data_IF_147731515015
#
_entry.id   IF_147731515015
#
_cell.length_a   1.000
_cell.length_b   1.000
_cell.length_c   1.000
_cell.angle_alpha   90.00
_cell.angle_beta   90.00
_cell.angle_gamma   90.00
#
_symmetry.space_group_name_H-M   'P 1'
#
loop_
_entity.id
_entity.type
_entity.pdbx_description
1 polymer ?
#
# COMPACT_ATOMS: atom_id res chain seq x y z
N UNK A 1 -7.16 25.35 -14.26
CA UNK A 1 -6.43 26.07 -13.10
C UNK A 1 -6.52 25.12 -11.75
N UNK A 2 -5.14 24.47 -11.05
CA UNK A 2 -5.11 24.16 -10.33
C UNK A 2 -5.25 24.70 -9.14
N UNK A 3 -6.41 24.19 -8.19
CA UNK A 3 -6.53 24.95 -7.19
C UNK A 3 -5.28 24.82 -5.89
N UNK A 4 -4.65 25.78 -5.66
CA UNK A 4 -3.47 26.55 -4.33
C UNK A 4 -4.39 26.27 -3.25
N UNK A 5 -3.71 25.07 -2.80
CA UNK A 5 -4.21 24.77 -1.16
C UNK A 5 -4.03 26.33 -0.49
N UNK A 6 -4.84 26.64 -0.24
CA UNK A 6 -5.05 27.94 1.14
C UNK A 6 -4.03 27.47 1.98
N UNK A 7 -2.67 28.32 2.33
CA UNK A 7 -2.02 28.05 3.33
C UNK A 7 -2.84 28.24 4.47
N UNK A 8 -3.68 28.56 4.79
CA UNK A 8 -4.74 28.73 5.91
C UNK A 8 -5.34 27.54 6.27
N UNK A 9 -5.72 26.75 5.25
CA UNK A 9 -6.38 25.22 5.25
C UNK A 9 -5.34 23.88 5.57
N UNK A 10 -4.05 24.57 5.36
CA UNK A 10 -2.90 23.26 5.34
C UNK A 10 -2.31 23.77 6.91
N UNK A 11 -2.19 24.99 7.71
CA UNK A 11 -2.27 25.62 8.76
C UNK A 11 -2.81 24.56 9.97
N UNK A 12 -4.76 24.77 9.97
CA UNK A 12 -5.44 24.35 10.29
C UNK A 12 -4.94 22.51 10.57
N UNK A 13 -5.54 22.26 9.18
CA UNK A 13 -5.58 20.82 9.22
C UNK A 13 -4.20 19.92 9.79
N UNK A 14 -2.68 20.87 9.56
CA UNK A 14 -1.49 20.42 10.40
C UNK A 14 -1.91 20.52 11.97
N UNK A 15 -2.82 21.19 12.38
CA UNK A 15 -2.79 21.28 14.42
C UNK A 15 -3.83 20.40 14.24
N UNK A 16 -4.81 19.71 14.03
CA UNK A 16 -5.70 18.98 14.15
C UNK A 16 -5.62 17.48 13.03
N UNK A 17 -5.35 17.48 12.31
CA UNK A 17 -5.14 16.41 11.30
C UNK A 17 -3.70 15.49 11.66
N UNK A 18 -2.81 15.82 12.40
CA UNK A 18 -2.06 14.76 12.56
C UNK A 18 -2.27 13.68 14.12
N UNK A 19 -2.28 12.63 13.33
CA UNK A 19 -2.41 11.57 15.04
C UNK A 19 -1.61 12.30 16.15
N UNK A 20 -1.53 11.09 17.41
CA UNK A 20 -0.77 11.81 18.68
C UNK A 20 0.16 11.01 18.78
N UNK A 21 0.67 9.83 17.92
CA UNK A 21 1.96 9.55 17.22
C UNK A 21 2.65 10.30 16.90
N UNK A 22 2.15 10.64 15.54
CA UNK A 22 2.57 11.45 14.66
C UNK A 22 3.36 13.05 15.41
N UNK A 23 2.33 13.22 15.72
CA UNK A 23 2.22 15.09 16.46
C UNK A 23 3.52 14.23 17.83
N UNK A 24 3.58 13.54 18.35
CA UNK A 24 4.50 13.58 19.54
C UNK A 24 6.16 13.02 18.83
N UNK A 25 6.31 12.27 17.86
CA UNK A 25 7.34 12.09 17.56
C UNK A 25 8.02 12.89 16.97
N UNK A 26 7.18 14.04 16.10
CA UNK A 26 7.72 15.36 14.71
C UNK A 26 6.87 16.44 15.63
N UNK A 27 6.88 17.22 17.06
CA UNK A 27 6.51 18.11 17.37
C UNK A 27 6.38 19.59 16.59
N UNK A 28 7.47 19.87 15.93
CA UNK A 28 7.80 21.07 15.32
C UNK A 28 7.99 20.43 13.65
N UNK A 29 7.34 19.43 13.25
CA UNK A 29 7.41 19.36 11.66
C UNK A 29 6.30 19.87 10.79
N UNK A 30 6.25 19.89 9.90
CA UNK A 30 4.90 20.63 8.92
C UNK A 30 4.95 19.69 7.97
N UNK A 31 5.54 18.36 8.15
CA UNK A 31 4.53 17.17 6.93
C UNK A 31 3.23 17.09 7.89
N UNK A 32 2.06 17.05 7.03
CA UNK A 32 1.17 16.77 7.29
C UNK A 32 0.78 15.37 7.06
N UNK A 33 1.31 14.26 7.94
CA UNK A 33 1.20 13.23 7.90
C UNK A 33 -0.15 13.01 8.78
N UNK A 34 -0.89 12.00 7.67
CA UNK A 34 -2.71 11.62 8.65
C UNK A 34 -2.85 10.24 8.48
N UNK A 35 -4.07 9.90 9.16
CA UNK A 35 -4.56 8.74 8.94
C UNK A 35 -5.03 8.81 7.60
N UNK A 36 -4.68 6.95 7.70
CA UNK A 36 -4.84 6.56 5.71
C UNK A 36 -6.81 6.61 5.71
N UNK A 37 -7.57 6.80 6.91
CA UNK A 37 -8.90 7.37 6.42
C UNK A 37 -8.75 8.24 5.64
N UNK A 38 -8.30 9.33 5.73
CA UNK A 38 -8.13 10.53 5.38
C UNK A 38 -8.04 10.55 3.85
N UNK A 39 -6.64 9.85 3.48
CA UNK A 39 -6.47 9.39 1.80
C UNK A 39 -7.63 8.69 1.42
N UNK A 40 -8.66 7.70 1.80
CA UNK A 40 -9.81 6.79 1.27
C UNK A 40 -10.59 7.81 1.36
N UNK A 41 -10.79 8.92 2.22
CA UNK A 41 -12.28 9.81 1.61
C UNK A 41 -11.69 10.63 1.05
N UNK A 42 -10.72 11.00 0.54
CA UNK A 42 -10.49 12.13 -0.22
C UNK A 42 -10.53 11.22 -1.41
N UNK A 43 -10.55 10.42 -2.10
CA UNK A 43 -10.43 9.69 -3.06
C UNK A 43 -11.85 9.17 -3.19
N UNK A 44 -12.59 8.67 -2.28
CA UNK A 44 -14.09 8.82 -2.77
C UNK A 44 -14.65 10.24 -2.57
N UNK A 45 -14.10 11.43 -1.78
CA UNK A 45 -14.58 12.30 -2.55
C UNK A 45 -14.21 12.91 -4.09
N UNK A 46 -13.21 12.89 -4.26
CA UNK A 46 -12.97 12.86 -5.67
C UNK A 46 -13.71 11.79 -6.94
N UNK A 47 -14.42 10.83 -6.69
CA UNK A 47 -15.02 9.74 -7.32
C UNK A 47 -14.11 9.83 -8.26
N UNK A 48 -14.36 8.17 -8.31
CA UNK A 48 -13.93 7.09 -9.79
C UNK A 48 -12.00 7.62 -9.43
N UNK A 49 -11.29 7.41 -8.63
CA UNK A 49 -9.78 8.19 -8.22
C UNK A 49 -9.51 6.83 -7.30
N UNK A 50 -7.84 6.82 -7.55
CA UNK A 50 -7.20 5.33 -6.40
C UNK A 50 -5.83 6.68 -6.04
N UNK A 51 -5.50 6.58 -4.93
CA UNK A 51 -4.11 7.20 -4.87
C UNK A 51 -3.25 5.74 -4.83
N UNK A 52 -2.32 6.37 -5.07
CA UNK A 52 -0.71 4.80 -4.88
C UNK A 52 -0.72 5.20 -3.74
N UNK A 53 -0.28 4.09 -3.34
CA UNK A 53 0.58 3.28 -1.70
C UNK A 53 1.85 2.97 -2.61
N UNK A 54 2.69 3.91 -2.34
CA UNK A 54 4.33 3.98 -3.11
C UNK A 54 5.12 2.83 -2.01
N UNK A 55 5.39 1.78 -2.80
CA UNK A 55 6.31 0.65 -1.50
C UNK A 55 7.70 1.77 -1.17
N UNK A 56 8.21 1.93 0.09
CA UNK A 56 9.65 2.95 -0.09
C UNK A 56 10.41 1.92 0.45
N UNK A 57 10.68 0.79 -0.42
CA UNK A 57 11.93 -0.35 -0.39
C UNK A 57 13.13 0.43 -0.49
N UNK A 58 13.37 1.93 -0.85
CA UNK A 58 14.75 2.45 -0.57
C UNK A 58 13.90 3.89 -0.66
N UNK A 59 15.40 4.95 0.02
CA UNK A 59 15.24 6.39 -0.05
C UNK A 59 14.50 7.34 -1.48
N UNK A 60 14.99 6.69 -2.37
CA UNK A 60 14.81 7.44 -3.23
C UNK A 60 13.41 6.99 -3.68
N UNK A 61 12.76 5.62 -3.67
CA UNK A 61 11.60 5.70 -3.66
C UNK A 61 10.67 6.76 -3.41
N UNK A 62 10.95 6.68 -1.29
CA UNK A 62 10.07 8.05 -0.82
C UNK A 62 10.25 9.15 -1.57
N UNK A 63 11.12 9.73 -1.55
CA UNK A 63 10.95 11.43 -1.58
C UNK A 63 11.18 11.15 -3.60
N UNK A 64 11.22 10.44 -4.23
CA UNK A 64 10.59 10.21 -5.52
C UNK A 64 8.90 10.63 -5.86
N UNK A 65 8.18 9.72 -4.77
CA UNK A 65 6.91 9.82 -5.07
C UNK A 65 6.21 10.92 -4.18
N UNK A 66 6.69 11.45 -3.03
CA UNK A 66 6.84 12.44 -2.57
C UNK A 66 6.68 14.09 -2.90
N UNK A 67 7.95 13.76 -4.15
CA UNK A 67 7.50 14.85 -5.14
C UNK A 67 6.73 15.15 -5.93
N UNK A 68 6.50 13.99 -6.81
CA UNK A 68 5.04 13.50 -8.20
C UNK A 68 3.77 13.81 -6.90
N UNK A 69 3.89 13.56 -5.68
CA UNK A 69 1.95 13.86 -5.22
C UNK A 69 2.08 15.14 -4.93
N UNK A 70 3.23 16.21 -4.40
CA UNK A 70 3.55 17.58 -4.35
C UNK A 70 3.42 18.19 -5.66
N UNK A 71 3.70 17.61 -6.90
CA UNK A 71 3.45 18.20 -7.77
C UNK A 71 1.92 18.00 -8.85
N UNK A 72 1.53 16.55 -8.40
CA UNK A 72 -0.34 16.27 -8.99
C UNK A 72 -0.91 17.12 -7.61
N UNK A 73 -0.60 17.58 -6.57
CA UNK A 73 -1.45 18.25 -5.90
C UNK A 73 -2.28 17.22 -5.39
N UNK A 74 -2.20 15.94 -4.99
CA UNK A 74 -2.69 14.79 -4.60
C UNK A 74 -1.86 14.08 -3.48
N UNK A 75 -2.90 13.74 -2.25
CA UNK A 75 -3.46 12.86 -1.28
C UNK A 75 -2.52 11.42 -1.56
N UNK A 76 -1.70 11.03 -0.81
CA UNK A 76 -0.45 9.66 -1.08
C UNK A 76 -0.54 8.77 0.30
N UNK A 77 -0.15 7.63 0.19
CA UNK A 77 0.44 6.76 0.39
C UNK A 77 1.88 6.54 0.53
N UNK A 78 2.69 6.40 1.47
CA UNK A 78 4.17 5.58 1.32
C UNK A 78 4.13 4.31 2.35
N UNK A 79 4.44 3.28 1.69
CA UNK A 79 4.14 2.28 2.60
C UNK A 79 5.35 1.15 2.63
N UNK A 80 5.26 0.29 3.51
CA UNK A 80 6.63 -1.05 3.23
C UNK A 80 5.47 -2.08 3.79
N UNK A 81 6.31 -3.51 3.07
CA UNK A 81 5.17 -4.65 3.59
C UNK A 81 6.32 -5.11 4.37
N UNK A 82 5.83 -6.68 5.22
CA UNK A 82 5.98 -6.95 6.78
C UNK A 82 7.56 -7.62 6.06
N UNK A 83 7.45 -8.51 4.56
CA UNK A 83 8.57 -9.31 4.48
C UNK A 83 9.58 -8.43 3.89
N UNK A 84 9.50 -7.26 3.64
CA UNK A 84 10.24 -6.06 3.20
C UNK A 84 11.49 -4.80 4.61
N UNK A 85 10.03 -4.70 5.17
CA UNK A 85 10.47 -3.68 6.34
C UNK A 85 9.91 -4.25 7.89
N UNK A 86 9.59 -5.88 8.28
CA UNK A 86 9.76 -6.02 9.42
C UNK A 86 11.26 -6.73 10.31
N UNK A 87 11.18 -7.33 10.90
CA UNK A 87 12.22 -7.66 11.84
C UNK A 87 13.33 -8.24 10.98
N UNK A 88 13.22 -9.20 10.05
CA UNK A 88 13.59 -9.98 9.40
C UNK A 88 13.99 -9.26 7.74
N UNK A 89 13.92 -8.02 7.53
CA UNK A 89 13.71 -7.21 6.12
C UNK A 89 15.19 -7.55 5.33
N UNK A 90 14.71 -7.36 3.96
CA UNK A 90 15.56 -7.01 3.23
C UNK A 90 15.50 -5.31 2.82
N UNK A 91 15.23 -4.83 3.30
CA UNK A 91 15.42 -3.21 3.27
C UNK A 91 15.63 -2.44 4.81
N UNK A 92 16.37 -1.60 4.08
CA UNK A 92 17.12 -0.78 5.32
C UNK A 92 15.80 0.28 5.97
N UNK A 93 15.00 0.50 4.85
CA UNK A 93 13.51 1.12 5.28
C UNK A 93 12.77 -0.18 6.38
N UNK A 94 12.55 0.30 7.13
CA UNK A 94 11.19 -0.88 7.54
C UNK A 94 10.05 0.29 8.75
N UNK A 95 9.51 -0.67 9.37
CA UNK A 95 7.73 0.05 9.86
C UNK A 95 8.80 0.84 11.20
N UNK A 96 9.49 0.53 11.25
CA UNK A 96 10.04 1.78 12.92
C UNK A 96 11.00 2.65 12.32
N UNK A 97 11.28 3.29 11.05
CA UNK A 97 11.99 4.05 9.89
C UNK A 97 11.16 4.69 9.66
N UNK A 98 10.17 4.35 8.49
CA UNK A 98 9.65 4.95 7.26
C UNK A 98 9.10 6.37 7.81
N UNK A 99 8.24 6.10 8.98
CA UNK A 99 7.55 7.48 9.27
C UNK A 99 8.58 8.56 9.11
N UNK A 100 10.17 8.25 10.15
CA UNK A 100 11.04 9.31 10.45
C UNK A 100 11.61 9.42 8.87
N UNK A 101 11.78 8.64 7.71
CA UNK A 101 12.02 9.25 6.56
C UNK A 101 11.14 10.16 5.27
N UNK A 102 10.02 9.78 5.82
CA UNK A 102 8.93 10.77 5.38
C UNK A 102 8.80 12.00 5.89
N UNK A 103 8.86 12.23 6.86
CA UNK A 103 8.80 13.36 7.81
C UNK A 103 9.92 13.96 7.17
N UNK A 104 11.18 13.59 7.30
CA UNK A 104 12.49 14.16 7.02
C UNK A 104 12.50 15.24 5.49
N UNK A 105 12.17 14.11 4.43
CA UNK A 105 11.81 14.62 3.47
C UNK A 105 10.65 15.20 2.91
N UNK A 106 9.28 15.66 3.56
CA UNK A 106 8.62 16.30 3.64
C UNK A 106 8.96 17.81 4.04
N UNK A 107 9.75 17.83 5.40
CA UNK A 107 10.47 19.32 5.51
C UNK A 107 11.18 19.89 5.01
N UNK A 108 12.63 18.85 4.67
CA UNK A 108 13.08 19.03 3.57
C UNK A 108 12.93 20.32 2.17
N UNK A 109 11.80 19.36 1.61
CA UNK A 109 11.19 19.48 0.25
C UNK A 109 9.95 20.56 -0.11
N UNK A 110 9.51 20.84 1.52
CA UNK A 110 8.35 21.81 1.67
C UNK A 110 7.23 21.19 1.54
N UNK A 111 7.21 19.77 1.50
CA UNK A 111 6.09 19.11 0.84
C UNK A 111 4.55 19.18 2.13
N UNK A 112 3.57 19.98 1.40
CA UNK A 112 2.39 20.27 2.04
C UNK A 112 1.17 19.35 1.86
N UNK A 113 1.22 18.25 1.15
CA UNK A 113 0.06 17.00 0.62
C UNK A 113 0.09 16.29 1.76
N UNK A 114 -1.23 16.15 1.93
CA UNK A 114 -1.73 14.92 2.77
C UNK A 114 -0.96 13.54 2.96
N UNK A 115 -0.22 12.75 3.62
CA UNK A 115 0.33 11.56 3.49
C UNK A 115 -0.12 10.72 4.62
N UNK A 116 -0.34 9.54 4.25
CA UNK A 116 -0.27 8.79 4.95
C UNK A 116 0.62 7.43 5.42
N UNK A 117 0.97 6.96 6.32
CA UNK A 117 2.36 5.51 6.40
C UNK A 117 1.38 4.29 6.31
N UNK A 118 1.69 3.62 5.66
CA UNK A 118 1.13 2.05 5.43
C UNK A 118 1.66 1.02 5.75
N UNK A 119 1.47 0.42 6.81
CA UNK A 119 2.34 -1.18 7.06
C UNK A 119 1.23 -1.75 6.15
N UNK A 120 1.96 -2.23 4.99
CA UNK A 120 1.62 -3.11 4.01
C UNK A 120 1.55 -4.53 4.41
N UNK A 121 0.81 -5.56 3.90
CA UNK A 121 0.81 -6.99 3.97
C UNK A 121 1.89 -7.37 5.53
N UNK A 122 0.87 -6.73 6.80
CA UNK A 122 1.20 -7.56 7.75
C UNK A 122 1.10 -8.93 7.95
N UNK A 123 1.38 -9.81 7.21
CA UNK A 123 0.70 -11.47 7.28
C UNK A 123 1.09 -11.84 8.76
N UNK A 124 0.02 -12.49 8.69
CA UNK A 124 -0.68 -13.64 10.01
C UNK A 124 -0.70 -14.87 9.38
N UNK A 125 0.02 -15.81 9.16
CA UNK A 125 0.32 -17.45 8.90
C UNK A 125 -0.05 -18.23 9.94
N UNK A 126 -0.53 -17.92 11.12
CA UNK A 126 -0.07 -18.86 12.12
C UNK A 126 -0.70 -18.25 14.00
N UNK A 127 -0.69 -18.94 14.59
CA UNK A 127 -0.85 -18.20 16.20
C UNK A 127 0.69 -17.46 16.53
N UNK A 128 1.99 -18.35 16.40
CA UNK A 128 3.39 -17.17 16.66
C UNK A 128 2.97 -16.08 16.32
N UNK A 129 2.71 -15.70 14.69
CA UNK A 129 2.28 -13.99 14.49
C UNK A 129 1.62 -13.62 14.67
N UNK A 130 0.40 -14.28 14.99
CA UNK A 130 -0.82 -13.79 15.85
C UNK A 130 -0.17 -12.97 17.37
N UNK A 131 0.64 -14.20 17.83
CA UNK A 131 1.13 -13.41 19.43
C UNK A 131 1.73 -12.21 19.13
N UNK A 132 3.02 -12.54 18.01
CA UNK A 132 3.78 -11.84 17.27
C UNK A 132 3.18 -9.95 17.24
N UNK A 133 2.27 -10.34 16.55
CA UNK A 133 1.51 -9.00 16.21
C UNK A 133 1.08 -8.13 17.21
N UNK A 134 0.58 -9.29 18.24
CA UNK A 134 0.10 -7.99 19.57
C UNK A 134 0.74 -7.06 20.40
N UNK A 135 2.29 -7.57 20.16
CA UNK A 135 3.29 -6.60 20.29
C UNK A 135 4.12 -5.75 19.22
N UNK A 136 3.91 -5.99 18.16
CA UNK A 136 4.61 -5.23 17.05
C UNK A 136 3.79 -4.28 16.69
N UNK A 137 2.29 -4.71 16.15
CA UNK A 137 1.56 -3.60 15.84
C UNK A 137 1.75 -2.47 16.60
N UNK A 138 1.24 -2.58 18.16
CA UNK A 138 1.60 -1.22 19.46
C UNK A 138 2.79 -0.17 18.99
N UNK A 139 3.96 -1.27 18.68
CA UNK A 139 5.30 -0.50 18.41
C UNK A 139 6.07 0.07 17.42
N UNK A 140 4.79 -0.79 16.20
CA UNK A 140 5.11 0.41 15.18
C UNK A 140 3.77 1.43 14.82
N UNK A 141 2.61 1.92 15.31
CA UNK A 141 2.40 2.56 15.81
C UNK A 141 3.08 4.16 17.01
N UNK A 142 3.83 3.57 17.67
CA UNK A 142 4.66 4.34 18.39
C UNK A 142 5.67 4.96 17.25
N UNK A 143 6.08 3.88 16.45
CA UNK A 143 7.46 4.91 15.24
C UNK A 143 6.28 5.40 14.29
N UNK A 144 5.08 5.74 14.39
CA UNK A 144 4.59 6.79 13.38
C UNK A 144 3.77 6.16 12.01
N UNK A 145 4.04 4.65 12.21
CA UNK A 145 2.50 4.48 10.99
C UNK A 145 1.64 5.00 11.60
N UNK A 146 0.27 5.12 10.78
CA UNK A 146 -1.25 5.70 10.50
C UNK A 146 -1.81 4.69 9.55
N UNK A 147 -1.87 3.79 8.94
CA UNK A 147 -2.60 2.92 8.81
C UNK A 147 -1.83 1.68 8.76
N UNK A 148 -2.73 0.21 8.45
CA UNK A 148 -2.04 -0.76 8.30
C UNK A 148 -3.27 -2.00 7.74
N UNK A 149 -2.37 -2.76 6.50
CA UNK A 149 -2.99 -3.95 6.31
C UNK A 149 -2.95 -5.39 6.83
N UNK A 150 -3.66 -6.02 8.15
CA UNK A 150 -3.74 -7.32 8.43
C UNK A 150 -4.24 -8.21 7.62
N UNK A 151 -3.08 -8.90 6.93
CA UNK A 151 -3.00 -10.05 6.06
C UNK A 151 -3.29 -11.58 6.65
N UNK A 152 -4.38 -12.03 7.20
CA UNK A 152 -4.49 -13.11 7.67
C UNK A 152 -5.13 -14.22 6.48
N UNK A 153 -4.77 -13.75 5.11
CA UNK A 153 -5.40 -14.35 3.80
C UNK A 153 -4.84 -15.50 3.41
N UNK A 154 -4.06 -16.25 4.07
CA UNK A 154 -3.42 -17.47 4.01
C UNK A 154 -3.60 -18.43 4.53
N UNK A 155 -4.67 -17.87 6.34
CA UNK A 155 -5.52 -19.17 6.88
C UNK A 155 -6.65 -19.17 6.26
N UNK A 156 -7.54 -20.51 6.65
CA UNK A 156 -9.08 -20.60 6.47
C UNK A 156 -9.66 -19.64 6.53
N UNK A 157 -10.70 -19.27 5.98
CA UNK A 157 -11.60 -18.20 5.84
C UNK A 157 -12.57 -17.50 8.05
N UNK A 158 -12.47 -18.44 8.03
CA UNK A 158 -13.00 -18.34 9.99
C UNK A 158 -11.83 -17.67 10.39
N UNK A 159 -10.67 -18.32 10.15
CA UNK A 159 -9.21 -17.93 11.19
C UNK A 159 -8.84 -16.51 10.84
N UNK A 160 -9.45 -16.42 8.91
CA UNK A 160 -8.67 -14.69 8.75
C UNK A 160 -9.81 -13.79 9.73
N UNK A 161 -11.08 -14.40 9.82
CA UNK A 161 -11.52 -13.14 10.63
C UNK A 161 -11.35 -13.39 12.34
N UNK A 162 -11.10 -14.44 12.58
CA UNK A 162 -11.08 -14.36 14.10
C UNK A 162 -9.44 -13.37 14.20
N UNK A 163 -8.28 -14.11 13.63
CA UNK A 163 -7.44 -13.42 13.68
C UNK A 163 -7.27 -11.84 13.55
N UNK A 164 -8.40 -11.01 12.31
CA UNK A 164 -8.62 -9.34 12.71
C UNK A 164 -9.25 -9.75 14.06
N UNK A 165 -10.42 -9.90 14.28
CA UNK A 165 -10.81 -9.59 15.44
C UNK A 165 -10.21 -9.34 16.73
N UNK A 166 -8.81 -10.31 16.61
CA UNK A 166 -8.41 -10.77 17.44
C UNK A 166 -7.40 -9.44 17.82
N UNK A 167 -6.81 -9.14 16.75
CA UNK A 167 -5.63 -8.03 16.21
C UNK A 167 -6.50 -6.57 17.01
N UNK A 168 -7.90 -5.97 16.08
CA UNK A 168 -8.60 -4.86 16.03
C UNK A 168 -8.05 -3.85 17.69
N UNK A 169 -8.56 -4.88 18.30
CA UNK A 169 -7.79 -4.30 19.99
C UNK A 169 -6.18 -3.57 20.12
N UNK A 170 -5.80 -3.99 19.64
CA UNK A 170 -3.63 -3.36 19.30
C UNK A 170 -4.34 -1.95 18.08
N UNK A 171 -5.25 -1.89 17.52
CA UNK A 171 -5.17 -1.11 16.42
C UNK A 171 -5.76 0.61 16.80
N UNK A 172 -5.34 1.78 17.21
CA UNK A 172 -5.56 3.13 17.42
C UNK A 172 -6.87 2.91 15.88
N UNK A 173 -8.24 4.06 16.71
CA UNK A 173 -9.61 3.77 16.40
C UNK A 173 -9.38 4.39 15.32
N UNK A 174 -8.30 5.56 15.00
CA UNK A 174 -8.68 6.62 14.50
C UNK A 174 -7.19 6.27 13.07
N UNK A 175 -6.51 4.77 13.25
CA UNK A 175 -5.58 4.41 12.13
C UNK A 175 -7.04 4.22 10.38
N UNK A 176 -6.23 3.82 9.77
CA UNK A 176 -6.34 3.60 8.55
C UNK A 176 -6.76 1.94 8.51
N UNK A 177 -7.64 1.26 8.23
CA UNK A 177 -7.24 -0.21 8.55
C UNK A 177 -7.50 -1.28 7.16
N UNK A 178 -6.88 -1.73 6.84
CA UNK A 178 -7.03 -2.98 5.56
C UNK A 178 -6.99 -4.24 5.95
N UNK A 179 -8.21 -5.01 5.57
CA UNK A 179 -8.02 -6.45 5.71
C UNK A 179 -7.89 -7.11 4.09
N UNK A 180 -8.18 -8.54 3.92
CA UNK A 180 -7.11 -9.19 2.91
C UNK A 180 -8.06 -10.43 2.63
N UNK A 181 -8.47 -10.45 1.78
CA UNK A 181 -9.40 -12.24 1.36
C UNK A 181 -8.95 -12.55 0.12
N UNK A 182 -8.66 -14.16 0.54
CA UNK A 182 -7.75 -14.92 -1.06
C UNK A 182 -6.67 -14.50 -1.18
N UNK A 183 -5.76 -15.62 -1.33
CA UNK A 183 -4.23 -15.26 -1.78
C UNK A 183 -4.04 -14.47 -2.78
N UNK A 184 -2.92 -14.15 -3.12
CA UNK A 184 -2.57 -13.53 -4.81
C UNK A 184 -2.26 -15.20 -5.32
N UNK A 185 -3.24 -15.64 -6.34
CA UNK A 185 -2.66 -16.93 -7.37
C UNK A 185 -2.98 -16.73 -8.39
N UNK A 186 -3.21 -15.83 -8.93
CA UNK A 186 -3.12 -15.38 -10.49
C UNK A 186 -4.56 -16.15 -10.73
N UNK A 187 -4.90 -16.68 -11.85
CA UNK A 187 -6.38 -16.98 -12.07
C UNK A 187 -6.85 -18.41 -11.47
N UNK A 188 -6.22 -18.98 -10.67
CA UNK A 188 -6.61 -20.31 -10.15
C UNK A 188 -6.44 -19.76 -8.57
N UNK A 189 -7.80 -19.93 -7.50
CA UNK A 189 -8.15 -19.35 -6.76
C UNK A 189 -8.29 -17.91 -6.16
N UNK A 190 -9.11 -17.23 -7.60
CA UNK A 190 -9.18 -15.75 -7.18
C UNK A 190 -10.36 -15.44 -5.68
N UNK A 191 -10.22 -14.71 -5.29
CA UNK A 191 -11.58 -13.97 -3.86
C UNK A 191 -12.96 -14.54 -5.08
N UNK A 192 -14.17 -14.31 -4.24
CA UNK A 192 -15.17 -14.85 -4.34
C UNK A 192 -16.25 -14.45 -3.40
N UNK A 193 -17.74 -13.67 -4.35
CA UNK A 193 -18.49 -12.70 -3.08
C UNK A 193 -18.80 -13.34 -2.17
N UNK A 194 -18.90 -14.69 -1.79
CA UNK A 194 -19.50 -15.46 -0.49
C UNK A 194 -17.52 -14.86 0.64
N UNK A 195 -16.87 -15.46 0.03
CA UNK A 195 -15.63 -14.64 0.76
C UNK A 195 -15.64 -13.49 1.85
N UNK A 196 -15.44 -12.75 0.56
CA UNK A 196 -15.66 -10.90 1.20
C UNK A 196 -16.97 -10.79 1.67
N UNK A 197 -17.97 -11.27 1.42
CA UNK A 197 -18.80 -11.01 2.64
C UNK A 197 -18.92 -11.79 3.71
N UNK A 198 -18.57 -12.81 3.86
CA UNK A 198 -18.20 -13.46 5.03
C UNK A 198 -17.34 -13.20 6.05
N UNK A 199 -16.13 -12.18 5.21
CA UNK A 199 -15.47 -11.58 6.56
C UNK A 199 -15.59 -10.21 6.58
N UNK A 200 -16.29 -9.35 6.50
CA UNK A 200 -16.99 -8.08 5.78
C UNK A 200 -18.23 -8.15 7.22
N UNK A 201 -18.92 -8.78 6.97
CA UNK A 201 -19.78 -9.12 7.88
C UNK A 201 -19.59 -9.10 9.72
N UNK A 202 -18.57 -10.42 9.59
CA UNK A 202 -18.19 -10.97 10.63
C UNK A 202 -17.59 -9.58 11.16
N UNK A 203 -16.70 -8.69 10.55
CA UNK A 203 -16.08 -7.80 11.06
C UNK A 203 -17.12 -6.77 11.30
N UNK A 204 -18.51 -6.47 10.58
CA UNK A 204 -19.15 -5.75 10.90
C UNK A 204 -19.79 -5.87 12.37
N UNK A 205 -20.14 -6.98 12.38
CA UNK A 205 -21.39 -7.64 14.03
C UNK A 205 -19.89 -7.10 15.02
N UNK A 206 -19.03 -7.25 14.53
CA UNK A 206 -17.55 -7.11 15.95
C UNK A 206 -17.41 -5.46 16.52
N UNK A 207 -17.93 -4.48 15.03
CA UNK A 207 -17.50 -3.01 15.27
C UNK A 207 -16.53 -3.00 14.67
N UNK A 208 -15.81 -3.87 14.23
CA UNK A 208 -14.88 -3.30 13.14
C UNK A 208 -15.01 -3.10 11.49
N UNK A 209 -14.82 -2.22 11.49
CA UNK A 209 -14.75 -1.37 10.22
C UNK A 209 -13.82 -0.74 8.84
N UNK A 210 -12.91 -1.92 8.21
CA UNK A 210 -12.25 -1.64 7.22
C UNK A 210 -12.64 -0.40 6.94
N UNK A 211 -11.17 0.56 6.38
CA UNK A 211 -11.24 1.43 4.73
C UNK A 211 -11.24 0.85 3.90
N UNK A 212 -10.42 -0.35 3.89
CA UNK A 212 -10.44 -1.27 2.89
C UNK A 212 -10.35 -2.29 2.70
N UNK A 213 -10.50 -3.44 1.19
CA UNK A 213 -10.55 -4.44 1.44
C UNK A 213 -9.43 -5.02 -0.26
N UNK A 214 -8.39 -5.64 0.02
CA UNK A 214 -7.78 -6.43 -1.07
C UNK A 214 -8.34 -7.77 -1.11
N UNK A 215 -8.39 -8.03 -2.41
CA UNK A 215 -8.33 -9.08 -3.37
C UNK A 215 -7.86 -9.48 -3.87
N UNK A 216 -8.01 -11.59 -4.08
CA UNK A 216 -7.19 -11.97 -5.56
C UNK A 216 -8.19 -11.71 -6.24
N UNK A 217 -7.76 -10.81 -7.18
CA UNK A 217 -8.73 -10.76 -8.20
C UNK A 217 -8.35 -11.02 -10.02
N UNK A 218 -6.86 -11.94 -9.52
CA UNK A 218 -6.09 -12.52 -11.07
C UNK A 218 -4.97 -11.59 -10.96
N UNK A 219 -4.35 -10.36 -9.81
CA UNK A 219 -3.05 -10.14 -10.13
C UNK A 219 -1.97 -11.55 -9.43
N UNK A 220 -0.92 -11.30 -10.10
CA UNK A 220 0.31 -11.93 -9.82
C UNK A 220 1.08 -11.25 -9.25
N UNK A 221 2.31 -11.40 -8.41
CA UNK A 221 3.21 -10.47 -7.54
C UNK A 221 4.34 -11.17 -8.58
N UNK A 222 4.93 -10.13 -9.57
CA UNK A 222 6.30 -10.61 -10.32
C UNK A 222 6.03 -9.65 -12.28
N UNK A 223 6.79 -10.20 -12.46
CA UNK A 223 7.18 -9.93 -13.66
C UNK A 223 6.82 -10.75 -14.94
N UNK A 224 5.29 -10.82 -14.85
CA UNK A 224 4.88 -11.66 -16.01
C UNK A 224 3.49 -10.84 -16.44
N UNK A 225 3.99 -10.59 -17.75
CA UNK A 225 2.74 -10.10 -18.44
C UNK A 225 1.46 -11.05 -19.04
N UNK A 226 0.54 -11.59 -18.02
CA UNK A 226 -0.57 -12.29 -18.79
C UNK A 226 -1.40 -11.54 -19.00
N UNK A 227 -2.20 -11.94 -20.39
CA UNK A 227 -3.59 -11.48 -20.65
C UNK A 227 -4.63 -11.81 -19.66
N UNK A 228 -4.79 -12.30 -18.47
CA UNK A 228 -5.36 -12.23 -17.71
C UNK A 228 -5.38 -11.53 -16.48
N UNK A 229 -4.43 -10.94 -16.20
CA UNK A 229 -4.17 -9.67 -15.19
C UNK A 229 -5.38 -9.61 -14.53
N UNK A 230 -5.63 -8.22 -14.02
CA UNK A 230 -6.99 -7.81 -13.18
C UNK A 230 -8.44 -7.93 -13.84
N UNK A 231 -9.50 -8.57 -13.33
CA UNK A 231 -10.62 -8.97 -13.34
C UNK A 231 -11.42 -8.22 -12.85
N UNK A 232 -11.30 -6.93 -13.89
CA UNK A 232 -12.37 -5.93 -13.47
C UNK A 232 -13.87 -6.33 -13.12
N UNK A 233 -14.43 -7.22 -14.30
CA UNK A 233 -15.90 -7.42 -13.65
C UNK A 233 -16.03 -8.15 -12.27
N UNK A 234 -15.25 -9.07 -12.00
CA UNK A 234 -15.64 -9.57 -10.86
C UNK A 234 -14.97 -8.53 -9.63
N UNK A 235 -13.93 -7.86 -9.67
CA UNK A 235 -13.63 -6.75 -8.44
C UNK A 235 -14.84 -5.96 -8.41
N UNK A 236 -15.47 -5.78 -9.86
CA UNK A 236 -16.94 -4.46 -9.47
C UNK A 236 -18.38 -5.66 -9.29
N UNK A 237 -18.44 -7.22 -9.19
CA UNK A 237 -19.44 -7.59 -8.35
C UNK A 237 -19.15 -7.48 -6.90
N UNK A 238 -17.74 -7.92 -6.59
CA UNK A 238 -17.46 -8.05 -5.05
C UNK A 238 -17.67 -6.38 -4.50
N UNK A 239 -17.18 -5.74 -5.14
CA UNK A 239 -17.70 -4.16 -4.44
C UNK A 239 -19.23 -4.06 -4.45
N UNK A 240 -19.50 -4.51 -4.88
CA UNK A 240 -21.08 -3.96 -5.57
C UNK A 240 -22.00 -4.62 -4.12
N UNK A 241 -21.43 -5.53 -3.92
CA UNK A 241 -21.77 -7.01 -2.85
C UNK A 241 -21.64 -6.02 -1.52
N UNK A 242 -20.75 -5.61 -1.59
CA UNK A 242 -19.84 -4.66 -0.31
C UNK A 242 -20.73 -3.54 0.01
N UNK A 243 -20.94 -2.87 -1.05
CA UNK A 243 -21.55 -1.71 -0.96
C UNK A 243 -22.10 -1.32 0.71
N UNK A 244 -22.91 -1.81 0.96
CA UNK A 244 -23.38 -1.25 2.21
C UNK A 244 -23.11 -1.37 3.47
N UNK A 245 -21.72 -1.80 3.72
CA UNK A 245 -20.65 -2.04 4.65
C UNK A 245 -20.05 -0.59 4.17
N UNK A 246 -19.49 0.00 2.60
CA UNK A 246 -18.76 0.87 2.48
C UNK A 246 -17.53 1.04 3.03
N UNK A 247 -16.93 -0.49 2.73
CA UNK A 247 -15.18 -0.37 2.66
C UNK A 247 -15.20 -0.64 1.06
N UNK A 248 -13.93 0.33 1.04
CA UNK A 248 -13.45 0.48 -0.55
C UNK A 248 -12.48 -0.78 -0.89
N UNK A 249 -11.69 -0.68 -2.08
CA UNK A 249 -10.75 -1.57 -2.37
C UNK A 249 -9.51 -1.01 -2.38
N UNK A 250 -8.51 -2.01 -1.92
CA UNK A 250 -7.51 -1.84 -2.20
C UNK A 250 -6.71 -2.65 -3.53
N UNK A 251 -5.86 -2.31 -4.43
CA UNK A 251 -5.43 -3.16 -5.73
C UNK A 251 -4.20 -3.38 -5.31
N UNK A 252 -3.84 -4.75 -5.01
CA UNK A 252 -2.37 -5.43 -5.00
C UNK A 252 -2.46 -5.79 -6.41
N UNK A 253 -0.71 -6.12 -6.35
CA UNK A 253 0.14 -6.52 -7.63
C UNK A 253 -0.42 -5.48 -9.07
N UNK A 254 -0.72 -4.37 -8.84
CA UNK A 254 -0.43 -3.45 -9.74
C UNK A 254 0.54 -3.60 -11.20
N UNK A 255 1.78 -3.93 -11.01
CA UNK A 255 2.58 -4.84 -12.10
C UNK A 255 1.62 -5.77 -12.79
N UNK A 256 2.32 -6.01 -14.16
CA UNK A 256 1.77 -6.91 -15.05
C UNK A 256 0.05 -6.08 -15.50
N UNK A 257 0.04 -5.21 -15.53
CA UNK A 257 -1.47 -4.86 -15.64
C UNK A 257 -1.13 -3.53 -16.75
N UNK A 258 -1.52 -3.01 -17.75
CA UNK A 258 -1.74 -2.41 -18.33
C UNK A 258 -2.30 -0.38 -18.10
N UNK A 259 -1.93 0.48 -18.41
CA UNK A 259 -2.66 1.86 -17.84
C UNK A 259 -3.73 1.47 -17.97
N UNK A 260 -4.62 1.11 -18.89
CA UNK A 260 -6.05 0.69 -19.37
C UNK A 260 -7.00 0.38 -18.86
N UNK A 261 -6.22 -0.67 -17.91
CA UNK A 261 -7.08 -2.14 -17.27
C UNK A 261 -6.90 -1.21 -15.64
N UNK A 262 -5.99 -0.36 -15.57
CA UNK A 262 -5.66 0.46 -14.39
C UNK A 262 -6.30 1.59 -13.81
N UNK A 263 -6.82 2.18 -14.75
CA UNK A 263 -7.75 2.96 -15.47
C UNK A 263 -9.55 2.78 -15.40
N UNK A 264 -9.77 1.37 -15.83
CA UNK A 264 -11.22 0.85 -15.45
C UNK A 264 -11.05 0.38 -14.41
N UNK A 265 -10.28 0.01 -13.52
CA UNK A 265 -10.42 -0.39 -12.07
C UNK A 265 -10.73 1.11 -11.31
N UNK A 266 -10.11 1.83 -11.03
CA UNK A 266 -10.44 3.76 -10.95
C UNK A 266 -11.83 3.93 -10.93
N UNK A 267 -12.07 3.76 -12.41
CA UNK A 267 -13.26 4.11 -12.98
C UNK A 267 -14.77 3.25 -12.32
N UNK A 268 -14.59 1.88 -12.46
CA UNK A 268 -15.69 1.00 -12.47
C UNK A 268 -15.50 0.58 -11.31
N UNK A 269 -14.97 0.76 -10.08
CA UNK A 269 -14.97 -0.44 -9.25
C UNK A 269 -14.78 1.00 -8.11
N UNK A 270 -14.73 0.40 -6.75
CA UNK A 270 -14.92 0.80 -5.44
C UNK A 270 -13.46 1.25 -4.91
N UNK A 271 -12.42 1.08 -6.06
CA UNK A 271 -10.92 0.69 -5.34
C UNK A 271 -10.42 2.37 -5.23
N UNK A 272 -9.39 2.69 -3.83
CA UNK A 272 -9.57 4.02 -3.57
C UNK A 272 -7.64 4.03 -3.72
N UNK A 273 -7.27 2.61 -3.45
CA UNK A 273 -5.53 2.54 -2.89
C UNK A 273 -5.00 1.43 -4.33
N UNK A 274 -3.93 1.60 -4.38
CA UNK A 274 -3.05 1.16 -5.34
C UNK A 274 -1.77 0.68 -5.04
N UNK A 275 -1.34 -0.49 -4.79
CA UNK A 275 0.07 -0.78 -4.25
C UNK A 275 0.94 -1.01 -5.59
N UNK A 276 2.29 -0.31 -5.32
CA UNK A 276 3.04 -0.13 -6.59
C UNK A 276 4.48 -0.52 -5.92
N UNK A 277 4.98 -1.13 -6.11
CA UNK A 277 6.52 -1.48 -5.51
C UNK A 277 7.61 -2.09 -6.14
N UNK A 278 7.81 -2.88 -7.17
CA UNK A 278 8.88 -3.38 -7.89
C UNK A 278 8.80 -2.19 -8.92
N UNK A 279 7.93 -1.84 -9.44
CA UNK A 279 8.39 -0.97 -10.79
C UNK A 279 8.79 0.31 -10.05
N UNK A 280 8.69 0.73 -9.00
CA UNK A 280 9.05 1.89 -8.30
C UNK A 280 11.21 1.67 -7.90
N UNK A 281 11.32 0.57 -7.61
CA UNK A 281 12.24 -0.27 -6.56
C UNK A 281 13.53 0.35 -8.24
N UNK A 282 12.37 -0.67 -9.32
CA UNK A 282 13.39 -0.68 -10.53
C UNK A 282 13.77 0.64 -11.33
N UNK A 283 12.52 1.71 -11.37
CA UNK A 283 12.74 2.65 -11.96
C UNK A 283 13.98 3.65 -11.53
N UNK A 284 13.97 3.85 -9.95
CA UNK A 284 15.07 4.39 -9.40
C UNK A 284 16.33 3.59 -9.41
N UNK A 285 16.58 2.39 -9.78
CA UNK A 285 18.04 2.08 -10.10
C UNK A 285 18.39 2.33 -11.72
N UNK A 286 17.34 2.69 -12.20
CA UNK A 286 17.61 2.90 -13.81
C UNK A 286 17.15 1.62 -14.66
N UNK A 287 16.37 1.13 -14.29
CA UNK A 287 16.26 -0.13 -14.74
C UNK A 287 14.47 0.39 -15.75
N UNK A 288 14.96 0.01 -17.47
CA UNK A 288 13.76 -0.11 -18.16
C UNK A 288 12.20 -0.93 -17.41
N UNK A 289 11.17 -0.26 -17.18
CA UNK A 289 10.13 -0.71 -17.39
C UNK A 289 8.97 -0.39 -18.25
N UNK A 290 8.47 -1.74 -19.11
CA UNK A 290 7.06 -1.90 -19.92
C UNK A 290 5.78 -0.87 -19.59
N UNK A 291 4.99 -0.96 -20.35
CA UNK A 291 3.78 -0.40 -20.38
C UNK A 291 3.01 -1.02 -19.20
N UNK A 292 3.52 -2.13 -18.53
CA UNK A 292 2.17 -2.98 -17.72
C UNK A 292 3.44 -2.87 -16.26
N UNK A 293 4.41 -2.25 -15.71
CA UNK A 293 5.07 -1.49 -15.01
C UNK A 293 5.95 -2.54 -14.48
N UNK A 294 6.60 -3.88 -15.53
CA UNK A 294 7.15 -4.80 -15.40
C UNK A 294 8.87 -4.22 -15.96
N UNK A 295 9.73 -4.88 -15.10
CA UNK A 295 11.25 -4.46 -15.46
C UNK A 295 11.58 -5.07 -16.47
N UNK A 296 12.14 -4.73 -17.72
CA UNK A 296 12.44 -5.27 -18.43
C UNK A 296 13.45 -6.34 -18.66
N UNK A 297 13.32 -7.40 -18.96
CA UNK A 297 14.99 -8.95 -19.89
C UNK A 297 15.35 -8.76 -20.48
N UNK A 298 16.60 -8.66 -21.04
CA UNK A 298 17.05 -9.17 -22.42
C UNK A 298 16.59 -10.68 -22.79
N UNK A 299 17.13 -11.54 -23.69
CA UNK A 299 17.40 -12.66 -24.30
C UNK A 299 18.11 -13.52 -23.10
N UNK A 300 18.85 -12.92 -22.19
CA UNK A 300 19.66 -13.83 -21.05
C UNK A 300 19.03 -13.82 -19.80
N UNK A 301 17.96 -12.85 -20.01
CA UNK A 301 17.19 -12.87 -18.41
C UNK A 301 17.80 -11.82 -17.71
N UNK A 302 18.32 -10.98 -17.81
CA UNK A 302 19.18 -9.82 -17.45
C UNK A 302 18.51 -8.84 -17.52
N UNK A 303 18.28 -7.96 -16.25
CA UNK A 303 17.74 -6.22 -16.50
C UNK A 303 18.52 -5.47 -17.37
N UNK A 304 17.39 -5.00 -18.23
CA UNK A 304 17.78 -3.81 -19.14
C UNK A 304 18.28 -2.46 -18.20
N UNK A 305 19.34 -1.75 -17.95
CA UNK A 305 19.31 -0.34 -17.60
C UNK A 305 19.20 -0.08 -18.88
N UNK A 306 18.84 1.99 -18.68
CA UNK A 306 18.65 2.34 -19.60
C UNK A 306 20.21 3.53 -19.19
N UNK A 307 21.25 3.97 -19.95
CA UNK A 307 21.88 5.03 -19.98
C UNK A 307 21.77 6.02 -19.34
N UNK A 308 22.18 7.16 -18.53
CA UNK A 308 21.92 7.85 -17.47
C UNK A 308 21.00 7.78 -17.03
N UNK A 309 20.25 6.38 -16.81
CA UNK A 309 18.97 7.09 -15.54
C UNK A 309 19.57 6.05 -14.37
N UNK A 310 18.80 6.34 -13.42
CA UNK A 310 19.48 5.32 -11.81
C UNK A 310 20.62 5.72 -11.36
N UNK A 311 20.99 4.74 -10.65
CA UNK A 311 22.32 4.12 -10.39
C UNK A 311 23.57 4.47 -11.56
N UNK A 312 24.80 4.67 -11.15
CA UNK A 312 26.14 4.74 -11.84
C UNK A 312 26.29 2.81 -12.90
N UNK A 313 26.71 3.33 -13.75
CA UNK A 313 26.92 1.61 -14.83
C UNK A 313 27.83 1.15 -13.63
N UNK A 314 28.91 1.68 -12.82
CA UNK A 314 29.80 0.90 -12.26
C UNK A 314 28.86 0.25 -11.02
N UNK A 315 28.16 0.83 -10.45
CA UNK A 315 27.40 0.52 -9.10
C UNK A 315 26.37 -0.63 -9.64
N UNK A 316 25.62 -0.28 -10.85
CA UNK A 316 24.72 -1.32 -11.54
C UNK A 316 25.62 -2.80 -11.45
N UNK A 317 26.59 -2.65 -12.20
CA UNK A 317 27.77 -4.21 -12.38
C UNK A 317 28.09 -4.62 -10.98
N UNK A 318 28.15 -3.71 -10.30
CA UNK A 318 28.51 -4.59 -8.87
C UNK A 318 27.48 -4.95 -8.28
N UNK A 319 25.99 -4.32 -8.10
CA UNK A 319 24.81 -4.96 -8.19
C UNK A 319 24.17 -5.99 -8.44
N UNK A 320 24.77 -6.59 -9.87
CA UNK A 320 24.46 -7.42 -10.79
C UNK A 320 25.46 -8.44 -10.19
N UNK A 321 26.61 -8.15 -10.18
CA UNK A 321 27.88 -9.21 -9.78
C UNK A 321 27.50 -10.10 -8.64
N UNK A 322 27.06 -9.31 -7.61
CA UNK A 322 26.42 -9.57 -6.34
C UNK A 322 25.21 -10.59 -5.86
N UNK A 323 24.10 -10.23 -7.11
CA UNK A 323 23.21 -10.52 -7.57
C UNK A 323 23.22 -12.60 -8.05
N UNK A 324 24.09 -12.36 -8.82
CA UNK A 324 24.59 -13.59 -9.42
C UNK A 324 25.45 -14.33 -8.53
N UNK A 325 26.36 -13.96 -7.68
CA UNK A 325 27.25 -14.78 -6.57
C UNK A 325 26.22 -15.26 -5.72
N UNK A 326 24.98 -14.67 -5.63
CA UNK A 326 23.69 -14.73 -4.25
C UNK A 326 22.70 -15.94 -4.90
N UNK A 327 23.19 -16.08 -6.32
CA UNK A 327 21.86 -16.64 -7.21
C UNK A 327 20.59 -15.93 -7.34
N UNK A 328 20.67 -14.58 -7.05
CA UNK A 328 19.16 -14.19 -7.22
C UNK A 328 18.43 -13.73 -8.49
N UNK A 329 17.75 -13.53 -9.09
CA UNK A 329 17.27 -13.59 -10.27
C UNK A 329 15.44 -12.92 -9.92
N UNK A 330 15.23 -12.27 -11.65
CA UNK A 330 14.22 -11.64 -11.16
C UNK A 330 13.96 -10.67 -10.15
N UNK A 331 12.59 -11.03 -9.60
CA UNK A 331 12.27 -10.14 -8.82
C UNK A 331 12.59 -10.10 -7.53
N UNK A 332 13.38 -11.45 -7.31
CA UNK A 332 14.72 -11.49 -6.19
C UNK A 332 15.51 -10.47 -6.17
N UNK A 333 15.81 -9.28 -7.20
CA UNK A 333 16.84 -8.28 -7.11
C UNK A 333 16.19 -7.25 -5.93
N UNK A 334 15.03 -7.83 -5.57
CA UNK A 334 14.94 -7.16 -4.05
C UNK A 334 15.54 -6.80 -2.98
N UNK A 335 16.24 -8.45 -2.90
CA UNK A 335 17.10 -8.93 -1.79
C UNK A 335 18.49 -7.78 -1.91
N UNK A 336 18.53 -6.87 -2.96
CA UNK A 336 19.59 -5.59 -2.94
C UNK A 336 19.72 -5.00 -2.14
N UNK A 337 18.26 -4.68 -1.44
CA UNK A 337 18.18 -3.00 -1.47
C UNK A 337 19.04 -2.80 -0.18
N UNK A 338 18.72 -3.63 1.14
CA UNK A 338 19.54 -3.55 2.30
C UNK A 338 21.30 -3.68 1.99
N UNK A 339 22.02 -4.72 1.06
CA UNK A 339 23.31 -4.70 0.90
C UNK A 339 24.24 -3.83 0.24
N UNK A 340 22.94 -2.67 -0.45
CA UNK A 340 23.89 -1.92 -1.10
C UNK A 340 22.84 -0.14 -0.47
N UNK A 341 22.61 -0.03 0.40
CA UNK A 341 21.97 0.85 1.03
C UNK A 341 22.70 2.38 1.11
N UNK A 342 23.48 2.03 1.70
CA UNK A 342 25.14 2.86 2.01
C UNK A 342 25.78 3.01 0.50
N UNK A 343 25.70 2.00 -0.72
CA UNK A 343 26.24 2.55 -1.35
C UNK A 343 25.38 3.58 -2.83
N UNK A 344 23.88 3.63 -2.92
CA UNK A 344 23.20 4.33 -2.83
C UNK A 344 23.00 5.63 -2.60
N UNK A 345 23.35 5.49 -1.39
CA UNK A 345 22.74 6.84 -0.77
C UNK A 345 24.50 7.67 -0.69
N UNK A 346 25.66 7.06 -1.06
CA UNK A 346 26.47 7.33 -1.20
C UNK A 346 26.96 8.44 -2.63
N UNK A 347 26.08 7.72 -3.55
CA UNK A 347 25.96 7.84 -5.05
C UNK A 347 26.55 9.28 -5.00
N UNK A 348 26.92 10.32 -5.86
CA UNK A 348 27.20 11.79 -6.75
C UNK A 348 25.59 12.63 -6.66
N UNK A 349 25.41 13.44 -6.52
CA UNK A 349 24.22 14.59 -5.87
C UNK A 349 23.57 14.13 -7.18
N UNK A 350 23.84 14.41 -8.62
CA UNK A 350 23.33 14.11 -9.87
C UNK A 350 22.87 13.27 -10.31
N UNK A 351 23.24 11.60 -9.64
CA UNK A 351 23.18 10.70 -9.65
C UNK A 351 21.75 10.30 -9.02
N UNK A 352 22.38 10.69 -7.43
CA UNK A 352 20.79 10.85 -6.37
C UNK A 352 19.56 11.19 -7.27
N UNK A 353 19.85 12.73 -7.91
CA UNK A 353 18.87 13.16 -8.53
C UNK A 353 18.18 12.36 -9.42
N UNK A 354 19.24 11.80 -10.48
CA UNK A 354 18.35 11.18 -11.56
C UNK A 354 17.77 9.76 -11.13
N UNK A 355 18.11 9.37 -9.66
CA UNK A 355 17.25 8.15 -9.37
C UNK A 355 15.83 8.92 -8.48
N UNK A 356 15.41 10.04 -8.05
CA UNK A 356 14.74 10.19 -7.64
C UNK A 356 13.86 10.35 -8.90
N UNK A 357 14.14 11.64 -9.88
CA UNK A 357 13.55 12.22 -11.26
C UNK A 357 12.66 11.26 -11.71
N UNK A 358 13.18 9.85 -12.07
CA UNK A 358 13.19 8.62 -12.76
C UNK A 358 11.49 8.06 -12.02
N UNK A 359 11.49 8.20 -10.47
CA UNK A 359 10.17 7.76 -9.67
C UNK A 359 9.43 9.08 -9.51
N UNK A 360 10.19 10.23 -9.40
CA UNK A 360 8.74 11.56 -9.76
C UNK A 360 7.64 11.18 -10.67
N UNK A 361 8.81 11.35 -11.83
CA UNK A 361 7.72 11.59 -13.56
C UNK A 361 7.22 10.03 -13.26
N UNK A 362 7.19 8.69 -13.16
CA UNK A 362 6.61 7.44 -13.35
C UNK A 362 5.42 7.65 -12.38
N UNK A 363 5.41 7.77 -11.05
CA UNK A 363 4.61 8.17 -10.18
C UNK A 363 3.48 9.28 -10.84
N UNK A 364 3.85 10.02 -10.66
CA UNK A 364 3.09 11.46 -11.02
C UNK A 364 2.18 11.07 -12.94
N UNK A 365 2.80 10.41 -14.10
CA UNK A 365 2.54 9.80 -14.31
C UNK A 365 1.05 8.88 -13.97
N UNK A 366 1.36 8.05 -13.28
CA UNK A 366 0.09 7.15 -12.14
C UNK A 366 -0.64 8.01 -11.69
N UNK A 367 -0.35 8.99 -10.97
CA UNK A 367 -1.42 9.79 -10.06
C UNK A 367 -2.08 10.55 -11.31
N UNK A 368 -2.31 11.35 -12.38
CA UNK A 368 -2.58 12.14 -13.10
C UNK A 368 -3.28 11.21 -14.01
N UNK A 369 -3.03 10.59 -14.88
CA UNK A 369 -2.98 9.96 -15.99
C UNK A 369 -3.74 8.48 -16.05
N UNK A 370 -3.37 7.94 -14.52
CA UNK A 370 -4.01 7.03 -14.72
C UNK A 370 -4.94 6.26 -14.00
N UNK A 371 -4.74 7.16 -12.59
CA UNK A 371 -5.35 6.64 -11.45
C UNK A 371 -6.42 8.03 -10.92
N UNK A 372 -6.30 9.15 -11.55
CA UNK A 372 -6.90 10.21 -11.10
C UNK A 372 -7.09 10.70 -9.72
N UNK A 373 -5.84 10.66 -9.61
CA UNK A 373 -5.75 11.34 -7.88
C UNK A 373 -5.13 12.58 -8.30
N UNK A 374 -4.80 13.17 -9.02
CA UNK A 374 -4.75 14.87 -9.63
C UNK A 374 -5.59 15.62 -8.46
N UNK A 375 -5.15 16.72 -7.78
CA UNK A 375 -6.08 17.73 -7.11
C UNK A 375 -6.92 17.02 -5.77
N UNK A 376 -6.31 16.11 -5.10
CA UNK A 376 -6.88 15.44 -3.87
C UNK A 376 -6.59 15.81 -2.62
N UNK A 377 -5.44 16.35 -2.36
CA UNK A 377 -4.70 16.77 -1.28
C UNK A 377 -5.43 17.66 -0.80
N UNK A 378 -6.24 18.97 -1.03
CA UNK A 378 -7.33 19.82 -0.87
C UNK A 378 -8.73 18.89 -0.18
N UNK A 379 -8.48 17.70 -0.65
CA UNK A 379 -10.18 16.74 -0.62
C UNK A 379 -10.18 16.04 0.70
N UNK A 380 -8.38 15.59 0.92
CA UNK A 380 -8.38 14.91 2.34
C UNK A 380 -8.03 16.49 3.50
N UNK A 381 -7.27 17.45 3.19
CA UNK A 381 -7.49 18.30 4.32
C UNK A 381 -8.88 18.85 4.63
N UNK A 382 -9.65 18.51 3.39
CA UNK A 382 -11.64 19.29 3.64
C UNK A 382 -12.01 17.97 4.75
N UNK A 383 -11.47 17.31 4.55
CA UNK A 383 -12.45 15.94 5.70
C UNK A 383 -11.69 16.43 6.85
N UNK A 384 -10.54 16.03 7.22
CA UNK A 384 -9.72 16.04 8.52
C UNK A 384 -10.55 17.57 8.91
N UNK A 385 -10.84 18.81 7.87
CA UNK A 385 -11.41 20.06 8.35
C UNK A 385 -12.56 20.18 9.29
N UNK A 386 -13.46 19.53 8.61
CA UNK A 386 -14.66 19.21 8.13
C UNK A 386 -14.93 17.95 10.44
N UNK A 387 -14.06 17.32 9.92
CA UNK A 387 -14.10 16.13 11.59
C UNK A 387 -13.45 17.26 12.77
N UNK A 388 -13.06 18.22 12.36
CA UNK A 388 -11.87 18.75 13.49
C UNK A 388 -11.11 18.02 14.09
N UNK A 389 -10.80 16.83 13.05
CA UNK A 389 -10.04 15.97 14.49
C UNK A 389 -8.83 14.92 13.35
N UNK A 390 -7.61 14.96 13.64
CA UNK A 390 -7.13 13.36 12.64
C UNK A 390 -8.06 12.06 13.03
N UNK A 391 -8.78 12.06 13.78
CA UNK A 391 -10.11 11.06 13.75
C UNK A 391 -10.94 11.55 13.16
N UNK A 392 -11.36 10.80 11.91
CA UNK A 392 -12.71 10.73 10.92
C UNK A 392 -13.31 9.41 11.02
N UNK A 393 -13.12 9.04 12.45
CA UNK A 393 -14.62 7.77 12.63
C UNK A 393 -14.42 6.85 11.43
N UNK A 394 -15.53 5.77 11.66
CA UNK A 394 -15.58 4.79 10.67
C UNK A 394 -16.51 5.44 9.77
N UNK A 395 -16.52 4.89 8.30
CA UNK A 395 -17.13 5.19 7.44
C UNK A 395 -18.76 4.29 7.31
N UNK A 396 -18.73 3.28 7.64
CA UNK A 396 -19.81 2.58 8.28
C UNK A 396 -20.25 1.79 9.36
N UNK A 397 -21.79 1.74 10.11
CA UNK A 397 -21.99 1.15 11.53
C UNK A 397 -22.24 -0.05 11.09
N UNK A 398 -22.71 -0.62 12.71
CA UNK A 398 -22.90 -2.06 12.55
C UNK A 398 -24.37 -2.18 12.28
N UNK A 399 -24.75 -3.14 11.48
CA UNK A 399 -26.23 -3.80 10.30
C UNK A 399 -26.07 -5.18 10.86
N UNK A 400 -25.07 -6.02 11.00
CA UNK A 400 -25.22 -7.04 11.62
C UNK A 400 -25.35 -7.37 12.75
N UNK A 401 -25.63 -8.60 13.20
CA UNK A 401 -26.27 -8.88 14.36
C UNK A 401 -24.71 -9.81 14.97
N UNK A 402 -24.20 -9.11 16.14
CA UNK A 402 -23.45 -10.07 16.94
C UNK A 402 -23.87 -11.11 17.16
N UNK A 403 -24.66 -11.37 17.75
CA UNK A 403 -25.23 -12.88 18.27
C UNK A 403 -25.31 -14.16 17.03
N UNK A 404 -25.57 -13.38 15.86
CA UNK A 404 -25.21 -14.33 14.49
C UNK A 404 -23.65 -14.53 14.00
N UNK A 405 -22.88 -14.31 15.01
CA UNK A 405 -20.96 -14.01 14.62
C UNK A 405 -20.18 -14.56 15.87
N UNK A 406 -20.63 -15.11 16.48
CA UNK A 406 -20.14 -15.71 17.82
C UNK A 406 -19.39 -16.62 17.06
N UNK A 407 -18.19 -16.88 17.72
CA UNK A 407 -16.70 -18.07 17.14
C UNK A 407 -17.65 -18.97 16.43
N UNK A 408 -18.31 -19.98 17.52
CA UNK A 408 -18.85 -21.22 17.28
C UNK A 408 -19.57 -20.86 15.37
N UNK A 409 -20.62 -19.77 15.62
CA UNK A 409 -20.94 -19.36 14.44
C UNK A 409 -20.33 -19.58 13.44
N UNK A 410 -19.14 -18.27 13.61
CA UNK A 410 -18.11 -17.98 12.35
C UNK A 410 -17.43 -19.31 11.37
N UNK A 411 -17.21 -20.43 12.86
CA UNK A 411 -16.56 -21.57 12.39
C UNK A 411 -17.45 -22.36 11.49
N UNK A 412 -18.87 -22.47 11.76
CA UNK A 412 -19.78 -23.15 11.24
C UNK A 412 -20.54 -22.44 9.80
N UNK A 413 -20.33 -21.28 9.74
CA UNK A 413 -20.73 -20.65 8.75
C UNK A 413 -19.32 -20.94 7.88
N UNK A 414 -18.22 -20.60 7.62
CA UNK A 414 -17.35 -20.80 7.37
C UNK A 414 -17.23 -22.38 6.19
N UNK A 415 -17.74 -23.40 6.72
CA UNK A 415 -17.88 -24.39 6.16
C UNK A 415 -18.37 -24.83 4.76
N UNK A 416 -19.71 -23.76 5.20
CA UNK A 416 -20.97 -23.58 3.61
C UNK A 416 -20.07 -22.50 2.65
N UNK A 417 -19.09 -22.04 3.14
CA UNK A 417 -18.05 -21.20 1.63
C UNK A 417 -17.14 -22.21 1.02
N UNK A 418 -17.65 -22.90 -0.08
CA UNK A 418 -17.09 -23.42 -0.65
C UNK A 418 -15.68 -23.01 -1.71
N UNK A 419 -14.75 -23.08 -1.07
CA UNK A 419 -13.46 -22.12 -1.56
C UNK A 419 -12.23 -23.32 -1.69
N UNK A 420 -12.22 -24.20 -2.84
CA UNK A 420 -11.20 -24.98 -3.46
C UNK A 420 -9.79 -23.95 -3.09
N UNK A 421 -9.17 -22.80 -1.94
CA UNK A 421 -7.73 -22.42 -1.98
C UNK A 421 -6.89 -23.51 -2.88
N UNK A 422 -6.39 -23.30 -4.25
CA UNK A 422 -5.46 -24.19 -3.97
C UNK A 422 -4.06 -24.16 -3.43
N UNK A 423 -3.13 -25.27 -4.21
CA UNK A 423 -2.43 -25.39 -2.88
C UNK A 423 -1.12 -24.22 -2.65
N UNK A 424 -1.33 -24.40 -1.14
CA UNK A 424 -0.21 -23.84 -0.64
C UNK A 424 0.69 -23.28 -1.27
N UNK A 425 0.37 -22.13 -2.23
CA UNK A 425 1.70 -21.47 -2.86
C UNK A 425 3.27 -21.14 -1.42
N UNK A 426 4.33 -21.23 -1.71
CA UNK A 426 5.38 -20.98 -1.09
C UNK A 426 5.69 -19.40 -1.50
N UNK A 427 5.05 -18.61 -1.12
CA UNK A 427 5.08 -17.15 -1.35
C UNK A 427 6.49 -16.70 -0.78
N UNK A 428 7.59 -16.73 -0.72
CA UNK A 428 8.71 -15.58 -0.58
C UNK A 428 8.17 -14.49 -1.03
N UNK A 429 7.43 -13.24 -0.57
CA UNK A 429 7.46 -12.18 -0.65
C UNK A 429 8.56 -11.43 -0.43
#
# INVERSE_FOLDING_TARGET
MMSSIKLADFEKALQVGRPPNVARLFPYSRALIVSGKAIDRAMIAKGKAMTIAANGRNHFVIRGALRAAQRANAAIIIEIAKSEGGANAYCAVNFWNLARQVDAVCNELGITVPVAIHADHYAIKGTEDLETAKVEIPSMFEAGITSIAIDASHLPDDENLLANIALNPFLPKWAGYETEVGEIKGKEGLSTVDEALFLIRGLNAHDIFPDWIALNNGTTHGIEASDAGIQVPLTKEIHKALEKYKVSGAQHGTSGNNSERLRRIAQETNTTKANVATALQMISWGVRVNEYGNAFQDENGEFVKLPDQGVSDDLWAEMVSYAKSKGLKGGNYKKLNLPFENKLLAQPAEIRERMVKGVEDFVYELLVDVFNAGDTAPLAMDEILKAGSYDLGPKATRIEDPAEWTEEKIREKAKKINVEKGPKGDYED
#
